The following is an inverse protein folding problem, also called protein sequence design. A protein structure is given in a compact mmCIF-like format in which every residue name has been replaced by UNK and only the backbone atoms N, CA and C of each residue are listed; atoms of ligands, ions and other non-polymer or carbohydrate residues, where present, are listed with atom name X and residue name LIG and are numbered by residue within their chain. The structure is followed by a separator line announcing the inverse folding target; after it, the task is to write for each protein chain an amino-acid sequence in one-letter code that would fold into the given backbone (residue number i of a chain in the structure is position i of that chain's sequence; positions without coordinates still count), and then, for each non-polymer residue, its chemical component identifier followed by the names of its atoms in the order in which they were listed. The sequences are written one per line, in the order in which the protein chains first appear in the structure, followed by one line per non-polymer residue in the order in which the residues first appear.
data_IF_455289690119
#
_entry.id   IF_455289690119
#
_cell.length_a   1.000
_cell.length_b   1.000
_cell.length_c   1.000
_cell.angle_alpha   90.00
_cell.angle_beta   90.00
_cell.angle_gamma   90.00
#
_symmetry.space_group_name_H-M   'P 1'
#
loop_
_entity.id
_entity.type
_entity.pdbx_description
1 polymer ?
#
# COMPACT_ATOMS: atom_id res chain seq x y z
N UNK A 1 -13.75 18.14 -28.06
CA UNK A 1 -14.20 17.71 -26.80
C UNK A 1 -12.83 16.58 -27.04
N UNK A 2 -11.79 17.26 -26.19
CA UNK A 2 -10.64 15.73 -26.25
C UNK A 2 -10.59 14.94 -24.93
N UNK A 3 -10.96 13.76 -25.65
CA UNK A 3 -11.16 12.63 -25.02
C UNK A 3 -10.01 12.28 -24.35
N UNK A 4 -9.48 12.75 -22.92
CA UNK A 4 -8.68 12.53 -21.98
C UNK A 4 -7.89 10.80 -22.43
N UNK A 5 -7.59 10.41 -23.05
CA UNK A 5 -7.16 8.96 -22.87
C UNK A 5 -7.14 8.93 -21.55
N UNK A 6 -7.62 7.62 -20.69
CA UNK A 6 -7.11 6.72 -19.30
C UNK A 6 -5.67 6.57 -19.90
N UNK A 7 -4.90 7.65 -19.07
CA UNK A 7 -3.14 7.17 -19.07
C UNK A 7 -3.42 6.01 -18.57
N UNK A 8 -3.27 4.71 -19.29
CA UNK A 8 -2.96 3.43 -18.86
C UNK A 8 -1.64 3.84 -17.90
N UNK A 9 -1.26 3.18 -16.99
CA UNK A 9 -0.33 3.15 -16.01
C UNK A 9 0.49 1.96 -16.78
N UNK A 10 1.70 2.30 -17.14
CA UNK A 10 2.68 1.15 -17.49
C UNK A 10 2.97 0.29 -16.33
N UNK A 11 3.33 -1.04 -17.07
CA UNK A 11 3.38 -2.17 -15.80
C UNK A 11 4.54 -1.96 -14.41
N UNK A 12 5.22 -0.88 -15.14
CA UNK A 12 6.73 -0.69 -14.24
C UNK A 12 6.14 0.36 -13.55
N UNK A 13 5.21 1.52 -13.87
CA UNK A 13 4.66 2.53 -12.88
C UNK A 13 3.76 1.81 -11.67
N UNK A 14 3.07 0.11 -12.04
CA UNK A 14 1.99 0.35 -11.42
C UNK A 14 2.65 -0.88 -10.52
N UNK A 15 3.98 -1.36 -10.96
CA UNK A 15 4.96 -1.98 -9.93
C UNK A 15 5.48 -1.14 -9.29
N UNK A 16 6.37 0.08 -9.45
CA UNK A 16 7.21 0.57 -8.38
C UNK A 16 5.95 1.77 -7.54
N UNK A 17 4.26 1.79 -7.86
CA UNK A 17 3.63 2.42 -7.06
C UNK A 17 3.01 0.63 -6.22
N UNK A 18 2.72 -0.17 -6.64
CA UNK A 18 2.83 -1.27 -5.28
C UNK A 18 4.03 -0.93 -4.45
N UNK A 19 5.07 -1.09 -4.89
CA UNK A 19 6.27 -0.97 -4.20
C UNK A 19 6.52 -0.10 -3.47
N UNK A 20 5.91 1.01 -3.49
CA UNK A 20 6.25 2.61 -2.75
C UNK A 20 5.00 2.45 -1.59
N UNK A 21 3.73 2.09 -1.92
CA UNK A 21 2.50 1.72 -0.82
C UNK A 21 2.74 0.58 -0.22
N UNK A 22 3.78 -0.63 -0.64
CA UNK A 22 3.89 -1.56 0.36
C UNK A 22 5.12 -1.06 1.46
N UNK A 23 6.26 -0.54 0.68
CA UNK A 23 7.14 0.44 1.66
C UNK A 23 6.51 1.66 2.92
N UNK A 24 5.73 2.38 2.26
CA UNK A 24 5.06 2.78 3.25
C UNK A 24 3.87 2.14 4.05
N UNK A 25 3.31 1.38 4.20
CA UNK A 25 3.01 0.29 4.74
C UNK A 25 3.35 -0.15 5.75
N UNK A 26 4.41 -0.59 5.64
CA UNK A 26 5.61 -1.09 6.77
C UNK A 26 6.55 -0.27 7.35
N UNK A 27 6.12 0.93 6.97
CA UNK A 27 6.58 1.72 7.66
C UNK A 27 6.08 2.84 9.10
N UNK A 28 4.65 2.56 8.28
CA UNK A 28 3.71 3.08 9.38
C UNK A 28 2.96 1.60 10.22
N UNK A 29 3.09 0.57 10.02
CA UNK A 29 3.43 -0.31 10.88
C UNK A 29 4.63 -0.71 12.12
N UNK A 30 5.74 -0.67 11.73
CA UNK A 30 6.95 -0.32 12.36
C UNK A 30 6.57 1.21 13.56
N UNK A 31 6.07 1.95 13.14
CA UNK A 31 5.64 3.18 14.03
C UNK A 31 5.07 2.68 14.69
N UNK A 32 3.49 2.20 14.25
CA UNK A 32 2.83 1.80 15.11
C UNK A 32 2.84 0.83 16.26
N UNK A 33 4.06 -0.13 16.09
CA UNK A 33 4.93 -1.11 16.77
C UNK A 33 5.50 -0.11 17.79
N UNK A 34 5.73 0.95 17.44
CA UNK A 34 6.30 1.88 19.27
C UNK A 34 5.72 2.82 19.10
N UNK A 35 4.31 3.37 18.89
CA UNK A 35 3.48 4.38 19.43
C UNK A 35 2.69 3.78 20.61
N UNK A 36 2.16 4.14 21.78
CA UNK A 36 1.36 3.51 22.82
C UNK A 36 -0.03 3.33 22.16
N UNK A 37 -0.38 2.11 22.66
CA UNK A 37 -2.06 1.88 22.38
C UNK A 37 -2.88 3.11 22.99
N UNK A 38 -3.80 3.82 22.07
CA UNK A 38 -4.67 4.65 22.26
C UNK A 38 -4.13 5.85 22.30
N UNK A 39 -2.79 6.11 21.78
CA UNK A 39 -2.56 7.68 21.97
C UNK A 39 -2.71 8.14 20.55
N UNK A 40 -2.97 9.65 20.53
CA UNK A 40 -3.05 10.30 18.96
C UNK A 40 -2.40 9.95 17.94
N UNK A 41 -1.69 9.27 17.88
CA UNK A 41 -0.59 9.18 17.07
C UNK A 41 -0.68 7.60 16.29
N UNK A 42 -0.85 6.87 17.76
CA UNK A 42 -1.49 5.12 17.35
C UNK A 42 -2.85 5.62 16.46
N UNK A 43 -4.24 6.12 16.68
CA UNK A 43 -4.77 6.28 15.88
C UNK A 43 -4.60 7.04 14.82
N UNK A 44 -4.11 7.92 14.61
CA UNK A 44 -3.38 8.70 13.02
C UNK A 44 -2.96 7.27 12.41
N UNK A 45 -2.00 6.72 12.87
CA UNK A 45 -1.27 6.05 12.25
C UNK A 45 -1.85 4.48 11.59
N UNK A 46 -3.06 4.40 12.68
CA UNK A 46 -4.22 3.15 12.39
C UNK A 46 -5.19 3.89 11.19
N UNK A 47 -5.41 4.93 11.52
CA UNK A 47 -6.14 5.85 9.74
C UNK A 47 -5.74 5.79 8.77
N UNK A 48 -4.13 5.81 8.56
CA UNK A 48 -3.32 5.69 8.34
C UNK A 48 -3.17 4.48 7.29
N UNK A 49 -3.11 3.50 7.99
CA UNK A 49 -3.56 2.19 7.43
C UNK A 49 -4.87 1.64 6.99
N UNK A 50 -5.41 2.00 7.33
CA UNK A 50 -7.21 2.18 7.01
C UNK A 50 -7.23 2.48 5.66
N UNK A 51 -6.41 3.76 5.14
CA UNK A 51 -6.66 4.45 3.82
C UNK A 51 -5.95 3.42 2.86
N UNK A 52 -4.33 3.13 2.80
CA UNK A 52 -3.98 2.60 2.57
C UNK A 52 -4.47 1.04 2.39
N UNK A 53 -5.19 0.31 2.84
CA UNK A 53 -6.34 -0.76 2.55
C UNK A 53 -7.33 -0.44 1.72
N UNK A 54 -7.58 0.46 1.96
CA UNK A 54 -9.35 1.44 0.97
C UNK A 54 -8.71 1.61 -0.25
N UNK A 55 -7.22 1.80 -0.70
CA UNK A 55 -6.24 2.26 -1.73
C UNK A 55 -6.73 1.06 -2.29
N UNK A 56 -6.31 0.01 -2.05
CA UNK A 56 -5.92 -1.46 -2.69
C UNK A 56 -7.40 -1.88 -2.83
N UNK A 57 -8.42 -1.41 -2.16
CA UNK A 57 -9.20 -2.36 -2.35
C UNK A 57 -10.21 -1.68 -4.17
N UNK A 58 -9.76 -0.56 -3.91
CA UNK A 58 -9.72 0.54 -5.63
C UNK A 58 -9.23 -0.09 -6.73
N UNK A 59 -7.58 -0.39 -6.18
CA UNK A 59 -7.49 -0.97 -7.24
C UNK A 59 -7.21 -2.74 -7.93
N UNK A 60 -8.01 -2.91 -7.24
CA UNK A 60 -8.56 -4.90 -7.19
C UNK A 60 -7.26 -5.30 -6.51
N UNK A 61 -6.71 -4.75 -6.00
CA UNK A 61 -5.27 -5.78 -5.53
C UNK A 61 -5.99 -5.90 -4.18
N UNK A 62 -5.28 -7.32 -4.22
CA UNK A 62 -5.53 -7.93 -2.46
C UNK A 62 -3.74 -7.96 -1.80
N UNK A 63 -3.90 -6.97 -0.71
CA UNK A 63 -2.72 -6.76 -0.14
C UNK A 63 -2.67 -7.51 1.19
N UNK A 64 -4.00 -8.42 1.46
CA UNK A 64 -4.16 -8.85 2.89
C UNK A 64 -3.33 -10.54 2.05
N UNK A 65 -3.00 -10.38 1.05
CA UNK A 65 -2.63 -12.09 0.46
C UNK A 65 -1.04 -12.10 0.80
N UNK A 66 -0.56 -12.96 1.32
CA UNK A 66 0.68 -12.92 1.71
C UNK A 66 1.54 -13.20 0.32
N UNK A 67 2.26 -12.37 0.25
CA UNK A 67 3.07 -12.43 -1.29
C UNK A 67 3.64 -13.54 -1.18
N UNK A 68 3.53 -14.84 -2.30
CA UNK A 68 4.09 -15.53 -2.36
C UNK A 68 5.44 -15.40 -2.53
N UNK A 69 6.50 -15.74 -1.30
CA UNK A 69 7.94 -15.51 -1.60
C UNK A 69 8.29 -16.10 -3.06
N UNK A 70 8.51 -15.40 -4.31
CA UNK A 70 8.92 -15.75 -4.85
C UNK A 70 10.48 -16.63 -5.05
N UNK A 71 10.28 -17.95 -5.29
CA UNK A 71 11.74 -18.54 -4.66
C UNK A 71 12.35 -17.88 -5.76
N UNK A 72 13.47 -16.96 -6.20
CA UNK A 72 14.61 -16.97 -6.91
C UNK A 72 15.27 -18.33 -7.85
N UNK A 73 14.61 -18.29 -9.11
CA UNK A 73 15.31 -19.69 -9.66
C UNK A 73 16.64 -19.15 -10.44
N UNK A 74 17.25 -20.03 -10.07
CA UNK A 74 18.93 -20.63 -10.28
C UNK A 74 19.28 -20.13 -11.90
#
# INVERSE_FOLDING_TARGET
MVQRSKRGWSEADAAQFIATVTAARNSVFQLLARAPIGSPEYRALSAYLDAIHQAAIFLGCDWTALQPSRPQSK
#
